data_IF_768543635775
#
_entry.id   IF_768543635775
#
_cell.length_a   1.000
_cell.length_b   1.000
_cell.length_c   1.000
_cell.angle_alpha   90.00
_cell.angle_beta   90.00
_cell.angle_gamma   90.00
#
_symmetry.space_group_name_H-M   'P 1'
#
loop_
_entity.id
_entity.type
_entity.pdbx_description
1 polymer ?
#
# COMPACT_ATOMS: atom_id res chain seq x y z
N UNK A 1 -8.56 18.29 14.32
CA UNK A 1 -7.47 18.88 13.58
C UNK A 1 -6.93 16.96 13.21
N UNK A 2 -7.29 15.83 14.02
CA UNK A 2 -6.61 14.47 13.47
C UNK A 2 -7.71 13.61 12.56
N UNK A 3 -8.80 14.12 12.17
CA UNK A 3 -9.69 13.38 11.27
C UNK A 3 -9.71 13.84 10.32
N UNK A 4 -9.41 14.87 9.65
CA UNK A 4 -9.53 15.06 8.32
C UNK A 4 -7.96 14.25 7.62
N UNK A 5 -7.17 14.53 8.36
CA UNK A 5 -5.70 14.07 7.93
C UNK A 5 -6.06 12.15 7.74
N UNK A 6 -6.34 11.60 8.92
CA UNK A 6 -7.18 10.14 8.83
C UNK A 6 -7.69 9.92 7.15
N UNK A 7 -8.30 10.72 7.04
CA UNK A 7 -9.64 10.56 6.02
C UNK A 7 -8.73 10.87 4.60
N UNK A 8 -7.41 11.38 4.54
CA UNK A 8 -7.10 12.14 3.21
C UNK A 8 -5.88 10.71 3.10
N UNK A 9 -5.46 9.99 4.28
CA UNK A 9 -4.51 9.35 4.21
C UNK A 9 -5.08 7.77 4.10
N UNK A 10 -6.42 6.94 4.34
CA UNK A 10 -7.18 6.48 3.94
C UNK A 10 -7.40 6.55 2.21
N UNK A 11 -7.78 7.80 1.79
CA UNK A 11 -8.17 7.95 0.52
C UNK A 11 -7.14 7.13 -0.43
N UNK A 12 -5.84 7.97 0.31
CA UNK A 12 -4.89 7.69 -0.79
C UNK A 12 -4.27 5.86 -0.88
N UNK A 13 -4.28 5.42 0.68
CA UNK A 13 -4.37 3.59 0.54
C UNK A 13 -5.40 2.89 -0.37
N UNK A 14 -6.80 3.61 -0.25
CA UNK A 14 -7.20 2.61 -0.96
C UNK A 14 -6.92 3.23 -2.77
N UNK A 15 -6.72 4.36 -3.22
CA UNK A 15 -6.80 4.74 -4.20
C UNK A 15 -5.77 4.01 -4.82
N UNK A 16 -4.53 3.59 -4.22
CA UNK A 16 -3.47 2.85 -5.06
C UNK A 16 -3.18 1.52 -4.50
N UNK A 17 -4.28 1.10 -3.61
CA UNK A 17 -3.79 -0.05 -3.18
C UNK A 17 -2.73 -0.43 -2.09
N UNK A 18 -2.61 0.05 -0.87
CA UNK A 18 -1.77 0.28 0.13
C UNK A 18 -2.78 -0.83 1.31
N UNK A 19 -2.00 -1.69 1.32
CA UNK A 19 -2.68 -3.03 2.07
C UNK A 19 -3.96 -3.01 2.31
N UNK A 20 -5.10 -2.52 1.09
CA UNK A 20 -6.35 -2.72 1.03
C UNK A 20 -6.43 -3.21 -0.28
N UNK A 21 -7.92 -3.30 -1.02
CA UNK A 21 -8.22 -3.85 -2.30
C UNK A 21 -7.95 -2.10 -3.15
N UNK A 22 -7.50 -2.59 -4.35
CA UNK A 22 -7.02 -0.82 -4.90
C UNK A 22 -8.82 -0.17 -5.37
N UNK A 23 -8.95 0.90 -5.18
CA UNK A 23 -10.24 1.36 -5.86
C UNK A 23 -10.53 2.67 -5.58
N UNK A 24 -9.55 3.41 -7.48
CA UNK A 24 -9.37 4.53 -7.98
C UNK A 24 -10.76 5.39 -7.25
N UNK A 25 -11.99 5.16 -7.69
CA UNK A 25 -13.20 6.34 -7.40
C UNK A 25 -13.50 6.40 -5.96
N UNK A 26 -13.11 5.46 -4.99
CA UNK A 26 -13.43 5.71 -3.88
C UNK A 26 -12.57 6.01 -2.92
N UNK A 27 -10.81 6.02 -3.39
CA UNK A 27 -9.96 6.88 -2.94
C UNK A 27 -10.08 8.10 -3.16
N UNK A 28 -10.57 8.39 -4.42
CA UNK A 28 -10.95 10.07 -4.96
C UNK A 28 -12.13 10.59 -4.41
N UNK A 29 -13.06 9.98 -4.14
CA UNK A 29 -14.31 10.44 -2.86
C UNK A 29 -13.32 10.33 -1.72
N UNK A 30 -12.72 9.79 -0.94
CA UNK A 30 -12.48 10.12 0.34
C UNK A 30 -11.09 11.71 -0.18
N UNK A 31 -10.30 12.01 -0.69
CA UNK A 31 -9.64 12.66 -0.32
C UNK A 31 -10.13 14.09 -0.81
N UNK A 32 -11.25 13.76 -1.85
CA UNK A 32 -11.95 15.36 -1.92
C UNK A 32 -13.25 15.54 -0.80
N UNK A 33 -13.18 14.54 0.00
CA UNK A 33 -14.11 14.34 1.08
C UNK A 33 -12.97 15.41 1.88
N UNK A 34 -12.30 15.16 2.62
CA UNK A 34 -10.94 15.53 2.99
C UNK A 34 -10.85 16.89 2.60
N UNK A 35 -10.02 17.32 1.45
CA UNK A 35 -10.28 19.00 1.42
C UNK A 35 -11.52 19.77 1.51
N UNK A 36 -12.70 18.92 1.22
CA UNK A 36 -13.78 20.08 1.30
C UNK A 36 -13.90 20.25 2.94
N UNK A 37 -13.83 19.06 3.92
CA UNK A 37 -13.46 19.69 5.54
C UNK A 37 -12.55 20.45 5.74
N UNK A 38 -11.27 20.54 5.14
CA UNK A 38 -10.25 21.57 5.29
C UNK A 38 -10.59 22.71 5.43
N UNK A 39 -11.48 22.96 4.14
CA UNK A 39 -12.17 24.11 3.60
C UNK A 39 -13.13 24.63 4.79
N UNK A 40 -14.17 23.83 5.38
CA UNK A 40 -15.39 24.05 5.91
C UNK A 40 -14.49 24.53 7.61
N UNK A 41 -13.38 23.90 7.94
CA UNK A 41 -13.36 24.19 9.07
C UNK A 41 -11.99 25.87 9.08
N UNK A 42 -11.58 25.56 7.75
CA UNK A 42 -10.82 26.90 7.83
C UNK A 42 -12.13 28.39 7.48
N UNK A 43 -13.33 28.17 7.00
CA UNK A 43 -14.12 29.17 7.26
C UNK A 43 -14.83 29.39 7.88
N UNK A 44 -15.26 28.37 9.14
CA UNK A 44 -15.60 28.49 10.55
C UNK A 44 -14.73 29.41 11.44
N UNK A 45 -13.10 29.27 11.08
CA UNK A 45 -11.97 29.59 12.09
C UNK A 45 -11.36 31.44 11.75
N UNK A 46 -12.22 32.17 11.09
CA UNK A 46 -11.75 33.09 10.60
C UNK A 46 -11.64 34.17 11.84
N UNK A 47 -11.56 33.93 13.05
CA UNK A 47 -11.48 34.86 14.58
C UNK A 47 -10.00 34.53 15.10
N UNK A 48 -9.09 34.60 14.24
CA UNK A 48 -7.84 34.26 14.75
C UNK A 48 -6.93 34.65 14.16
N UNK A 49 -6.40 35.95 13.35
CA UNK A 49 -4.94 35.91 13.11
C UNK A 49 -4.02 36.32 14.42
N UNK A 50 -3.21 35.75 14.74
CA UNK A 50 -0.96 35.94 14.35
C UNK A 50 -0.61 34.87 14.68
N UNK A 51 0.40 34.67 14.45
CA UNK A 51 1.35 34.11 14.47
C UNK A 51 1.66 32.08 14.97
N UNK A 52 2.49 31.79 14.45
CA UNK A 52 3.28 30.20 14.91
C UNK A 52 1.97 29.27 14.22
N UNK A 53 2.69 28.45 13.11
CA UNK A 53 2.99 27.18 13.04
C UNK A 53 3.34 26.34 14.43
N UNK A 54 3.08 25.59 15.23
CA UNK A 54 3.50 24.22 15.91
C UNK A 54 3.04 23.15 15.25
N UNK A 55 4.32 23.01 14.61
CA UNK A 55 4.65 20.99 14.20
C UNK A 55 4.56 20.40 15.70
N UNK A 56 3.47 19.23 15.44
CA UNK A 56 3.42 18.52 16.04
C UNK A 56 2.04 17.13 16.25
N UNK A 57 2.19 16.54 15.47
CA UNK A 57 3.21 15.36 15.08
C UNK A 57 3.23 14.92 13.47
N UNK A 58 4.06 14.98 12.65
CA UNK A 58 3.78 14.14 11.55
C UNK A 58 4.12 12.47 12.01
N UNK A 59 3.30 11.57 12.14
CA UNK A 59 3.56 10.03 12.21
C UNK A 59 4.62 10.24 10.82
N UNK A 60 5.21 9.04 11.31
CA UNK A 60 6.15 8.30 10.76
C UNK A 60 5.27 7.39 9.19
N UNK A 61 4.10 7.41 9.74
CA UNK A 61 3.34 6.61 8.48
C UNK A 61 2.69 7.83 7.38
N UNK A 62 2.17 9.46 7.85
CA UNK A 62 2.19 10.49 7.02
C UNK A 62 2.91 10.89 6.54
N UNK A 63 4.07 11.04 6.60
CA UNK A 63 5.18 11.28 6.10
C UNK A 63 5.88 10.31 4.84
N UNK A 64 5.68 8.94 5.31
CA UNK A 64 5.81 7.95 4.43
C UNK A 64 4.88 7.73 2.97
N UNK A 65 3.74 8.41 3.35
CA UNK A 65 2.83 8.35 2.59
C UNK A 65 2.78 9.58 1.47
N UNK A 66 2.86 10.76 1.88
CA UNK A 66 3.07 11.73 1.73
C UNK A 66 4.62 11.79 0.76
N UNK A 67 5.53 11.24 1.11
CA UNK A 67 6.94 11.10 0.10
C UNK A 67 6.34 9.74 -1.12
N UNK A 68 5.81 9.26 -0.74
CA UNK A 68 5.15 7.62 -1.53
C UNK A 68 4.52 8.21 -2.78
N UNK A 69 3.43 9.20 -2.51
CA UNK A 69 2.43 9.77 -2.81
C UNK A 69 3.34 11.13 -4.43
N UNK A 70 4.46 11.70 -4.16
CA UNK A 70 4.81 12.82 -4.70
C UNK A 70 5.54 11.79 -5.24
N UNK A 71 6.46 10.93 -5.11
CA UNK A 71 6.64 10.22 -5.71
C UNK A 71 6.04 9.69 -6.99
N UNK A 72 5.00 8.83 -7.11
CA UNK A 72 4.10 8.54 -7.83
C UNK A 72 3.67 9.40 -8.77
N UNK A 73 3.34 10.80 -8.34
CA UNK A 73 2.98 12.23 -9.34
C UNK A 73 4.04 11.70 -10.40
N UNK A 74 5.18 12.96 -9.78
CA UNK A 74 6.27 12.78 -10.29
C UNK A 74 6.61 11.44 -11.58
N UNK A 75 6.41 10.22 -11.36
CA UNK A 75 6.37 9.23 -12.27
C UNK A 75 5.80 9.31 -13.30
N UNK A 76 4.45 9.62 -12.89
CA UNK A 76 3.23 9.88 -13.81
C UNK A 76 3.17 11.09 -14.82
N UNK A 77 3.54 12.00 -14.25
CA UNK A 77 4.02 13.20 -14.52
C UNK A 77 5.23 13.75 -16.19
N UNK A 78 6.05 12.60 -15.62
CA UNK A 78 7.06 12.24 -17.17
C UNK A 78 6.40 10.96 -17.74
N UNK A 79 5.49 10.44 -17.74
CA UNK A 79 4.71 9.72 -18.68
C UNK A 79 3.47 9.71 -19.19
N UNK A 80 3.33 11.48 -19.04
CA UNK A 80 2.31 12.21 -20.20
C UNK A 80 2.63 12.38 -21.50
N UNK A 81 3.52 12.43 -21.77
CA UNK A 81 4.48 12.59 -23.26
C UNK A 81 4.88 11.60 -24.05
N UNK A 82 4.70 10.03 -23.11
CA UNK A 82 5.32 8.76 -23.76
C UNK A 82 4.05 7.97 -23.72
N UNK A 83 3.83 7.35 -25.48
CA UNK A 83 2.93 6.63 -25.23
C UNK A 83 3.00 5.33 -24.12
N UNK A 84 2.43 4.80 -23.34
CA UNK A 84 1.94 3.95 -22.27
C UNK A 84 2.97 3.01 -22.43
N UNK A 85 4.27 2.70 -21.92
CA UNK A 85 4.47 1.17 -21.83
C UNK A 85 3.26 0.31 -21.12
N UNK A 86 2.79 -0.85 -21.28
CA UNK A 86 2.10 -1.47 -21.31
C UNK A 86 2.97 -2.62 -20.24
N UNK A 87 3.74 -1.94 -19.28
CA UNK A 87 4.57 -3.06 -18.65
C UNK A 87 4.35 -3.04 -17.17
N UNK A 88 2.67 -3.22 -17.27
CA UNK A 88 2.52 -4.82 -15.99
C UNK A 88 3.52 -5.82 -16.48
N UNK A 89 4.81 -5.73 -15.45
CA UNK A 89 5.40 -6.83 -15.71
C UNK A 89 4.53 -8.15 -15.74
N UNK A 90 4.96 -8.80 -16.55
CA UNK A 90 4.19 -9.93 -17.03
C UNK A 90 4.73 -11.26 -15.88
N UNK A 91 3.48 -11.26 -14.88
CA UNK A 91 3.15 -12.10 -14.20
C UNK A 91 3.32 -13.33 -15.09
N UNK A 92 3.74 -13.57 -15.39
CA UNK A 92 4.19 -15.11 -16.30
C UNK A 92 2.73 -15.55 -15.44
N UNK A 93 1.57 -16.37 -16.54
CA UNK A 93 0.50 -16.81 -15.83
C UNK A 93 0.87 -18.24 -14.77
N UNK A 94 1.95 -18.31 -14.63
CA UNK A 94 1.76 -19.45 -13.81
C UNK A 94 1.27 -19.12 -12.53
N UNK A 95 0.45 -20.55 -12.42
CA UNK A 95 -0.43 -20.41 -11.15
C UNK A 95 0.59 -20.85 -10.15
N UNK A 96 0.89 -20.36 -8.79
CA UNK A 96 1.94 -20.74 -7.77
C UNK A 96 1.29 -22.20 -6.74
N UNK A 97 2.58 -23.04 -6.63
CA UNK A 97 2.00 -23.88 -5.44
C UNK A 97 2.73 -23.21 -4.53
N UNK A 98 1.81 -23.75 -3.06
CA UNK A 98 2.17 -23.45 -1.56
C UNK A 98 3.61 -23.69 -1.40
N UNK A 99 4.37 -23.13 -0.69
CA UNK A 99 5.46 -23.38 0.02
C UNK A 99 5.28 -24.18 1.26
N UNK A 100 4.50 -24.49 1.61
CA UNK A 100 4.61 -25.87 2.94
C UNK A 100 4.31 -27.11 1.65
N UNK A 101 5.28 -27.66 1.69
CA UNK A 101 5.60 -29.16 0.84
C UNK A 101 4.56 -30.14 1.42
N UNK A 102 3.93 -29.69 2.50
CA UNK A 102 2.97 -30.78 2.74
C UNK A 102 1.25 -30.43 2.24
N UNK A 103 1.33 -29.16 1.55
CA UNK A 103 -0.09 -28.36 1.18
C UNK A 103 0.16 -28.56 -0.46
N UNK A 104 -0.24 -29.36 -0.87
CA UNK A 104 -0.59 -29.79 -2.37
C UNK A 104 -1.19 -28.60 -3.14
N UNK A 105 -1.82 -27.79 -2.57
CA UNK A 105 -2.39 -26.64 -3.46
C UNK A 105 -1.69 -25.95 -4.13
N UNK A 106 -2.41 -25.73 -5.41
CA UNK A 106 -1.77 -24.61 -6.72
C UNK A 106 -2.40 -24.01 -6.96
N UNK A 107 -2.69 -22.80 -6.80
CA UNK A 107 -3.29 -21.68 -7.48
C UNK A 107 -4.37 -21.60 -7.82
N UNK A 108 -5.35 -21.36 -7.81
CA UNK A 108 -6.62 -21.53 -8.75
C UNK A 108 -6.76 -19.82 -9.58
N UNK A 109 -6.51 -18.92 -8.82
CA UNK A 109 -6.84 -17.69 -9.84
C UNK A 109 -5.29 -16.97 -9.34
N UNK A 110 -4.81 -16.09 -9.75
CA UNK A 110 -3.70 -15.00 -10.11
C UNK A 110 -3.70 -14.17 -8.42
N UNK A 111 -2.72 -14.20 -7.65
CA UNK A 111 -3.07 -13.32 -6.71
C UNK A 111 -3.72 -13.98 -5.13
N UNK A 112 -4.18 -15.09 -5.83
CA UNK A 112 -5.00 -15.95 -4.05
C UNK A 112 -3.87 -16.42 -3.19
N UNK A 113 -2.95 -16.74 -3.64
CA UNK A 113 -1.71 -17.18 -2.75
C UNK A 113 -0.77 -15.56 -2.26
N UNK A 114 -0.83 -15.89 -0.36
CA UNK A 114 -0.21 -14.71 0.23
C UNK A 114 1.08 -15.15 -0.15
N UNK A 115 2.43 -13.79 0.19
CA UNK A 115 3.35 -14.26 0.11
C UNK A 115 3.93 -13.77 1.68
N UNK A 116 4.89 -14.55 2.09
CA UNK A 116 5.97 -14.55 3.17
C UNK A 116 6.11 -12.74 2.98
N UNK A 117 5.69 -12.26 4.29
CA UNK A 117 5.24 -10.91 5.22
C UNK A 117 7.17 -10.42 4.83
N UNK A 118 8.40 -11.27 5.30
CA UNK A 118 9.72 -11.27 5.67
C UNK A 118 10.44 -11.30 4.28
N UNK A 119 10.43 -12.37 3.46
CA UNK A 119 11.34 -12.01 2.20
C UNK A 119 10.36 -12.34 1.01
N UNK A 120 9.25 -12.25 1.24
CA UNK A 120 8.25 -12.06 -0.25
C UNK A 120 8.83 -12.94 -1.29
N UNK A 121 9.76 -13.78 -1.05
CA UNK A 121 9.90 -14.98 -2.42
C UNK A 121 8.85 -15.90 -2.12
N UNK A 122 8.38 -17.03 -1.13
CA UNK A 122 7.28 -17.67 -1.19
C UNK A 122 6.08 -17.24 -0.68
N UNK A 123 5.18 -18.10 -1.56
CA UNK A 123 4.02 -17.96 -1.49
C UNK A 123 2.92 -18.84 -0.35
N UNK A 124 1.94 -18.76 -0.14
CA UNK A 124 1.66 -20.11 0.60
C UNK A 124 -0.11 -19.50 0.86
N UNK A 125 -0.85 -20.89 0.22
CA UNK A 125 -2.45 -20.81 0.63
C UNK A 125 -3.56 -20.26 1.47
N UNK A 126 -2.59 -20.19 2.47
CA UNK A 126 -3.38 -19.73 4.07
C UNK A 126 -2.25 -19.45 4.78
N UNK A 127 -2.62 -18.64 6.49
CA UNK A 127 -1.53 -18.53 7.34
C UNK A 127 -1.54 -19.76 7.44
N UNK A 128 -2.10 -21.15 7.63
CA UNK A 128 -1.94 -22.17 8.24
C UNK A 128 -0.55 -22.83 8.00
N UNK A 129 -0.10 -22.43 6.89
CA UNK A 129 0.80 -23.35 5.82
C UNK A 129 1.92 -22.61 6.17
N UNK A 130 1.79 -20.61 5.74
CA UNK A 130 3.21 -20.59 6.74
C UNK A 130 3.32 -21.07 7.62
N UNK A 131 2.90 -21.31 8.88
CA UNK A 131 2.73 -21.15 10.08
C UNK A 131 3.65 -21.90 10.11
N UNK A 132 2.80 -23.59 9.63
CA UNK A 132 3.76 -24.88 9.60
C UNK A 132 4.70 -24.76 8.64
N UNK A 133 5.17 -24.18 7.94
CA UNK A 133 6.74 -24.04 6.96
C UNK A 133 7.59 -23.20 7.43
N UNK A 134 7.40 -22.53 8.37
CA UNK A 134 7.89 -21.21 9.52
C UNK A 134 8.63 -22.70 10.12
N UNK A 135 7.89 -23.56 10.81
CA UNK A 135 8.16 -24.42 11.78
C UNK A 135 9.30 -25.84 11.38
N UNK A 136 8.60 -25.62 10.01
CA UNK A 136 9.17 -26.42 9.25
C UNK A 136 11.09 -26.56 9.29
N UNK A 137 11.32 -25.14 8.70
CA UNK A 137 12.63 -25.10 8.81
C UNK A 137 12.55 -23.48 7.60
N UNK A 138 11.60 -22.83 7.09
CA UNK A 138 11.85 -21.67 6.53
C UNK A 138 12.36 -20.50 6.91
N UNK A 139 11.71 -20.43 8.18
CA UNK A 139 12.55 -19.43 9.22
C UNK A 139 13.87 -19.51 8.84
N UNK A 140 15.18 -20.36 8.91
CA UNK A 140 16.50 -20.53 8.95
C UNK A 140 16.74 -19.98 7.26
N UNK A 141 15.98 -19.52 6.22
CA UNK A 141 16.35 -19.40 4.93
C UNK A 141 15.75 -17.79 4.82
N UNK A 142 14.68 -17.70 4.89
CA UNK A 142 13.74 -16.69 4.91
C UNK A 142 14.53 -14.88 5.20
N UNK A 143 15.06 -14.78 5.85
CA UNK A 143 16.20 -13.55 6.02
C UNK A 143 17.37 -13.49 5.13
N UNK A 144 17.90 -14.85 4.87
CA UNK A 144 18.94 -15.19 4.06
C UNK A 144 18.62 -14.03 1.99
N UNK A 145 17.48 -14.77 1.79
CA UNK A 145 16.89 -14.14 0.78
C UNK A 145 16.22 -12.69 0.31
N UNK A 146 16.85 -11.96 0.91
CA UNK A 146 16.83 -10.41 0.71
C UNK A 146 17.83 -10.15 0.19
N UNK A 147 18.81 -10.25 -0.33
CA UNK A 147 19.68 -9.54 -0.99
C UNK A 147 20.20 -10.18 -1.84
N UNK A 148 19.56 -9.57 -2.90
CA UNK A 148 20.20 -9.09 -4.40
C UNK A 148 19.24 -7.91 -4.97
#
# INVERSE_FOLDING_TARGET
MGHVDALRELGFCIHDGYGVDRSVPNGRRLIVLAKAREMAEAATGSASLIGSTPLKKQDLASRFMVEWAERRRAENQEGADREAPTQGVPSDGQLRMCANKLCEREETREGEFRRCSVCALVHYCSRACQARDWIQGHKANCAQEQAL
#
